data_IF_488285690765
#
_entry.id   IF_488285690765
#
_cell.length_a   1.000
_cell.length_b   1.000
_cell.length_c   1.000
_cell.angle_alpha   90.00
_cell.angle_beta   90.00
_cell.angle_gamma   90.00
#
_symmetry.space_group_name_H-M   'P 1'
#
loop_
_entity.id
_entity.type
_entity.pdbx_description
1 polymer ?
#
# COMPACT_ATOMS: atom_id res chain seq x y z
N UNK A 1 -3.41 8.38 2.73
CA UNK A 1 -4.45 8.87 1.68
C UNK A 1 -4.44 9.83 0.85
N UNK A 2 -5.48 9.99 -0.01
CA UNK A 2 -5.89 11.68 -0.51
C UNK A 2 -5.51 13.08 0.88
N UNK A 3 -5.18 13.56 0.54
CA UNK A 3 -5.34 14.76 1.46
C UNK A 3 -6.56 15.45 1.31
N UNK A 4 -7.27 16.18 1.86
CA UNK A 4 -8.77 16.68 1.85
C UNK A 4 -8.22 18.23 1.40
N UNK A 5 -8.26 18.55 0.57
CA UNK A 5 -8.33 19.93 -0.23
C UNK A 5 -9.22 21.23 0.67
N UNK A 6 -8.91 21.94 1.64
CA UNK A 6 -9.57 22.67 2.69
C UNK A 6 -9.60 24.47 2.13
N UNK A 7 -8.35 24.15 1.33
CA UNK A 7 -8.15 25.67 0.80
C UNK A 7 -7.97 26.46 0.03
N UNK A 8 -8.53 25.10 -1.38
CA UNK A 8 -8.60 25.90 -3.10
C UNK A 8 -7.64 25.70 -2.80
N UNK A 9 -6.30 24.60 -2.48
CA UNK A 9 -5.15 24.90 -2.98
C UNK A 9 -4.95 22.76 -3.92
N UNK A 10 -4.76 22.93 -5.30
CA UNK A 10 -5.05 22.29 -5.92
C UNK A 10 -3.30 21.39 -5.85
N UNK A 11 -3.26 20.60 -4.88
CA UNK A 11 -2.22 19.76 -4.81
C UNK A 11 -2.27 18.77 -5.98
N UNK A 12 -1.07 18.40 -6.55
CA UNK A 12 -0.58 17.72 -8.04
C UNK A 12 0.63 16.69 -7.69
N UNK A 13 0.53 15.30 -8.16
CA UNK A 13 1.57 13.96 -8.17
C UNK A 13 1.68 13.82 -6.80
N UNK A 14 2.78 13.43 -6.25
CA UNK A 14 3.04 13.12 -4.39
C UNK A 14 2.23 13.86 -3.38
N UNK A 15 2.42 14.95 -3.71
CA UNK A 15 1.65 15.80 -3.23
C UNK A 15 0.02 15.97 -2.56
N UNK A 16 -0.48 15.29 -3.43
CA UNK A 16 -1.50 14.76 -3.25
C UNK A 16 -2.46 13.77 -2.06
N UNK A 17 -1.04 13.10 -1.57
CA UNK A 17 -1.17 12.23 -0.38
C UNK A 17 -0.21 12.06 0.65
N UNK A 18 -1.61 11.83 1.63
CA UNK A 18 -0.69 12.15 3.07
C UNK A 18 -0.74 10.74 4.06
N UNK A 19 -0.01 10.90 4.84
CA UNK A 19 -0.24 9.47 5.82
C UNK A 19 0.87 8.74 6.18
N UNK A 20 0.84 7.81 6.82
CA UNK A 20 2.27 7.22 7.72
C UNK A 20 2.79 6.21 6.45
N UNK A 21 2.19 5.68 5.14
CA UNK A 21 2.82 5.37 4.00
C UNK A 21 3.74 5.77 3.55
N UNK A 22 3.26 7.45 3.14
CA UNK A 22 3.55 8.38 2.52
C UNK A 22 4.94 8.94 3.08
N UNK A 23 4.89 9.13 4.56
CA UNK A 23 5.93 9.36 5.15
C UNK A 23 7.14 8.73 5.11
N UNK A 24 6.52 7.41 5.64
CA UNK A 24 7.79 6.16 5.12
C UNK A 24 8.09 5.98 3.74
N UNK A 25 7.54 6.37 2.71
CA UNK A 25 8.05 6.28 1.08
C UNK A 25 8.96 7.80 1.09
N UNK A 26 9.09 9.07 1.45
CA UNK A 26 9.61 9.27 1.36
C UNK A 26 10.96 9.36 1.99
N UNK A 27 11.37 8.90 3.51
CA UNK A 27 12.00 7.96 4.25
C UNK A 27 13.02 7.18 3.27
N UNK A 28 12.89 6.63 2.94
CA UNK A 28 13.32 5.21 1.71
C UNK A 28 13.77 6.14 0.57
N UNK A 29 13.06 6.84 0.05
CA UNK A 29 13.48 7.65 -1.11
C UNK A 29 14.56 8.61 -0.83
N UNK A 30 14.66 9.10 0.10
CA UNK A 30 16.01 9.80 0.51
C UNK A 30 17.12 9.29 1.09
N UNK A 31 16.37 8.08 1.48
CA UNK A 31 18.24 6.99 2.17
C UNK A 31 18.67 6.55 0.74
N UNK A 32 17.60 5.92 -0.10
CA UNK A 32 18.22 5.36 -1.51
C UNK A 32 18.05 6.47 -2.14
N UNK A 33 18.06 7.61 -2.47
CA UNK A 33 18.65 9.01 -3.24
C UNK A 33 17.67 8.75 -4.27
N UNK A 34 16.34 8.20 -4.67
CA UNK A 34 15.52 7.54 -5.55
C UNK A 34 14.42 8.65 -5.70
N UNK A 35 13.99 9.03 -7.07
CA UNK A 35 12.56 9.19 -7.15
C UNK A 35 11.34 8.63 -7.10
N UNK A 36 10.42 8.72 -6.85
CA UNK A 36 9.08 7.80 -6.97
C UNK A 36 7.75 8.45 -7.29
N UNK A 37 7.16 7.78 -7.82
CA UNK A 37 5.53 8.10 -8.00
C UNK A 37 4.44 7.65 -7.01
N UNK A 38 3.19 8.25 -6.39
CA UNK A 38 2.63 7.36 -5.86
C UNK A 38 1.39 7.41 -6.58
N UNK A 39 0.93 5.83 -6.71
CA UNK A 39 -0.18 5.28 -7.65
C UNK A 39 -1.41 4.74 -6.71
N UNK A 40 -2.10 5.13 -6.84
CA UNK A 40 -3.53 3.92 -5.89
C UNK A 40 -3.18 2.47 -6.67
N UNK A 41 -3.42 1.12 -6.25
CA UNK A 41 -3.86 0.07 -6.92
C UNK A 41 -5.08 0.54 -7.86
N UNK A 42 -5.12 0.11 -9.19
CA UNK A 42 -6.41 -0.13 -9.59
C UNK A 42 -7.41 -0.17 -9.69
N UNK A 43 -7.84 -1.45 -9.16
CA UNK A 43 -9.08 -2.29 -8.28
C UNK A 43 -9.62 -2.37 -7.19
N UNK A 44 -8.62 -1.13 -6.17
CA UNK A 44 -8.76 -1.35 -4.71
C UNK A 44 -8.16 -2.26 -3.74
N UNK A 45 -7.73 -3.29 -4.51
CA UNK A 45 -7.61 -4.50 -3.94
C UNK A 45 -6.33 -4.64 -3.30
N UNK A 46 -6.22 -5.55 -2.10
CA UNK A 46 -4.56 -5.61 -1.45
C UNK A 46 -3.56 -6.94 -2.61
N UNK A 47 -4.61 -8.13 -2.75
CA UNK A 47 -4.07 -9.45 -4.13
C UNK A 47 -4.58 -10.19 -3.26
N UNK A 48 -4.75 -11.47 -4.03
CA UNK A 48 -5.58 -12.79 -4.12
C UNK A 48 -5.15 -13.03 -4.92
N UNK A 49 -5.57 -14.75 -5.15
CA UNK A 49 -5.09 -15.56 -6.12
C UNK A 49 -6.71 -15.26 -6.71
N UNK A 50 -6.57 -15.14 -8.53
CA UNK A 50 -7.26 -14.72 -9.22
C UNK A 50 -7.27 -15.51 -10.56
N UNK A 51 -7.04 -16.70 -10.80
CA UNK A 51 -7.59 -16.88 -12.32
C UNK A 51 -7.57 -16.37 -13.34
N UNK A 52 -8.99 -14.90 -13.06
CA UNK A 52 -9.12 -14.43 -14.02
C UNK A 52 -8.31 -13.15 -14.47
N UNK A 53 -7.19 -13.02 -13.53
CA UNK A 53 -6.26 -11.82 -13.67
C UNK A 53 -4.85 -12.41 -14.53
N UNK A 54 -4.25 -11.71 -15.07
CA UNK A 54 -3.08 -11.93 -15.80
C UNK A 54 -1.89 -11.65 -15.36
N UNK A 55 -0.92 -13.08 -14.52
CA UNK A 55 -0.56 -13.51 -13.50
C UNK A 55 -1.23 -14.34 -12.49
N UNK A 56 -2.07 -14.49 -12.41
CA UNK A 56 -3.02 -15.41 -11.58
C UNK A 56 -3.45 -14.37 -10.48
N UNK A 57 -3.01 -13.18 -10.49
CA UNK A 57 -3.51 -12.48 -8.89
C UNK A 57 -4.32 -10.55 -8.83
N UNK A 58 -4.77 -10.48 -8.59
CA UNK A 58 -5.54 -9.04 -8.50
C UNK A 58 -4.91 -8.07 -7.41
N UNK A 59 -5.31 -7.02 -7.25
CA UNK A 59 -4.92 -6.11 -6.64
C UNK A 59 -3.56 -5.85 -6.27
N UNK A 60 -2.45 -4.97 -4.85
CA UNK A 60 -1.24 -4.22 -5.47
C UNK A 60 -0.60 -5.74 -5.42
N UNK A 61 -0.82 -6.97 -5.01
CA UNK A 61 0.57 -8.21 -5.58
C UNK A 61 0.50 -8.08 -6.95
N UNK A 62 -0.68 -8.64 -7.74
CA UNK A 62 -0.95 -8.54 -9.38
C UNK A 62 0.01 -7.49 -10.00
N UNK A 63 -0.61 -6.28 -9.64
CA UNK A 63 0.01 -5.02 -9.84
C UNK A 63 1.84 -5.37 -10.18
N UNK A 64 2.58 -5.72 -8.92
CA UNK A 64 3.70 -6.05 -8.99
C UNK A 64 4.18 -7.33 -9.99
N UNK A 65 3.37 -8.18 -9.47
CA UNK A 65 3.68 -9.68 -11.04
C UNK A 65 3.78 -9.10 -12.16
N UNK A 66 2.77 -8.67 -12.94
CA UNK A 66 2.97 -7.97 -14.13
C UNK A 66 3.37 -6.42 -14.16
N UNK A 67 4.27 -6.39 -13.03
CA UNK A 67 5.37 -4.92 -13.31
C UNK A 67 4.40 -3.84 -13.75
N UNK A 68 3.25 -3.56 -13.27
CA UNK A 68 2.98 -2.34 -13.22
C UNK A 68 2.83 -1.39 -12.58
N UNK A 69 3.70 -1.69 -11.09
CA UNK A 69 4.74 -0.92 -10.30
C UNK A 69 5.75 -1.68 -9.22
N UNK A 70 6.70 -0.89 -9.15
CA UNK A 70 7.73 -1.35 -8.80
C UNK A 70 7.89 -1.48 -7.85
N UNK A 71 7.18 -1.57 -6.55
CA UNK A 71 7.24 -1.20 -5.40
C UNK A 71 5.77 -0.75 -4.52
N UNK A 72 5.10 -1.79 -3.32
CA UNK A 72 4.13 -1.68 -2.71
C UNK A 72 4.31 -1.28 -1.11
N UNK A 73 4.18 0.35 -1.05
CA UNK A 73 4.68 0.65 0.23
C UNK A 73 3.00 0.75 0.58
N UNK A 74 2.78 -0.11 1.44
CA UNK A 74 0.85 0.00 2.31
C UNK A 74 0.78 -1.12 3.28
N UNK A 75 -0.16 -1.06 3.92
CA UNK A 75 -0.70 -2.18 5.13
C UNK A 75 -1.20 -3.20 4.54
N UNK A 76 0.17 -3.71 3.82
CA UNK A 76 -0.07 -5.18 3.80
C UNK A 76 0.64 -6.19 4.28
N UNK A 77 -0.17 -7.07 4.43
CA UNK A 77 -0.21 -8.27 5.68
C UNK A 77 1.09 -9.42 4.85
N UNK A 78 2.25 -9.63 5.46
CA UNK A 78 2.71 -11.10 4.78
C UNK A 78 2.59 -12.19 5.21
N UNK A 79 1.80 -12.92 4.09
CA UNK A 79 1.64 -14.48 4.06
C UNK A 79 2.21 -14.59 2.99
N UNK A 80 2.18 -16.71 3.25
CA UNK A 80 2.69 -17.54 2.81
C UNK A 80 2.51 -17.91 1.23
N UNK A 81 1.33 -16.82 1.06
CA UNK A 81 0.71 -17.26 -0.43
C UNK A 81 1.33 -16.15 -1.43
N UNK A 82 1.52 -14.69 -0.72
CA UNK A 82 2.06 -13.30 -1.13
C UNK A 82 3.68 -13.92 -1.38
N UNK A 83 4.26 -14.71 -0.22
CA UNK A 83 5.32 -14.80 -0.30
C UNK A 83 6.14 -15.82 -1.24
N UNK A 84 5.26 -16.10 -1.79
CA UNK A 84 5.52 -17.15 -2.76
C UNK A 84 5.28 -16.54 -4.26
N UNK A 85 5.24 -15.17 -4.48
CA UNK A 85 4.99 -14.64 -5.94
C UNK A 85 5.68 -13.29 -5.73
N UNK A 86 5.73 -13.45 -4.77
CA UNK A 86 6.63 -11.87 -3.97
C UNK A 86 7.34 -11.81 -3.21
N UNK A 87 8.63 -11.10 -3.21
CA UNK A 87 9.50 -10.48 -1.93
C UNK A 87 9.28 -9.66 -0.84
N UNK A 88 9.32 -9.44 0.21
CA UNK A 88 8.83 -8.59 1.31
C UNK A 88 10.18 -8.61 1.80
N UNK A 89 10.46 -7.18 2.11
CA UNK A 89 11.10 -6.73 3.35
C UNK A 89 11.10 -7.47 4.71
N UNK A 90 12.22 -7.26 5.92
CA UNK A 90 11.40 -7.19 7.27
C UNK A 90 10.53 -6.06 7.52
N UNK A 91 9.69 -6.60 8.48
CA UNK A 91 8.49 -6.35 8.58
C UNK A 91 8.74 -5.04 9.45
N UNK A 92 8.11 -3.87 9.31
CA UNK A 92 8.16 -2.26 9.43
C UNK A 92 7.06 -2.11 10.82
N UNK A 93 6.26 -3.30 11.11
CA UNK A 93 5.31 -2.52 12.21
C UNK A 93 4.72 -4.41 12.47
N UNK A 94 4.79 -4.27 13.63
CA UNK A 94 4.16 -5.78 14.44
C UNK A 94 2.91 -5.30 14.80
N UNK A 95 1.50 -6.50 14.26
CA UNK A 95 0.11 -5.94 14.43
C UNK A 95 -0.28 -7.77 14.89
N UNK A 96 -1.21 -7.34 15.81
CA UNK A 96 -1.76 -8.75 16.31
C UNK A 96 -3.38 -8.60 16.35
N UNK A 97 -3.94 -9.72 16.35
CA UNK A 97 -5.81 -10.29 15.99
C UNK A 97 -5.84 -8.85 17.52
N UNK A 98 -6.88 -8.00 17.26
CA UNK A 98 -7.58 -7.42 18.37
C UNK A 98 -9.07 -7.42 18.42
N UNK A 99 -10.21 -7.38 19.42
CA UNK A 99 -11.38 -7.28 19.42
C UNK A 99 -12.08 -5.70 19.58
N UNK A 100 -12.75 -5.10 18.51
CA UNK A 100 -13.03 -3.75 19.54
C UNK A 100 -14.43 -3.62 19.98
N UNK A 101 -14.66 -3.55 20.70
CA UNK A 101 -15.85 -3.68 21.85
C UNK A 101 -16.84 -2.30 21.70
N UNK A 102 -17.69 -1.95 21.52
CA UNK A 102 -18.73 -0.74 21.85
C UNK A 102 -18.36 -0.17 23.26
N UNK A 103 -17.53 0.80 23.47
CA UNK A 103 -17.67 1.00 25.45
C UNK A 103 -19.28 0.58 25.78
N UNK A 104 -19.50 0.04 26.77
CA UNK A 104 -21.10 -0.08 27.32
C UNK A 104 -21.29 1.57 27.54
N UNK A 105 -23.06 1.95 27.02
CA UNK A 105 -23.61 2.84 27.82
C UNK A 105 -23.86 2.23 29.08
N UNK A 106 -23.68 3.53 30.07
CA UNK A 106 -24.87 3.38 31.43
C UNK A 106 -25.68 3.48 31.49
#
# INVERSE_FOLDING_TARGET
MLRKSDDGKNFTGNDQFEGYCKDLANLIAAELGIKYELRIVKDGKYGSENPDQPGGWDGMVGELIRKEADLAIASMTITSERERVIDFSKPFMSLGISIMLKKPIK
#
